data_IF_484850682508
#
_entry.id   IF_484850682508
#
_cell.length_a   1.000
_cell.length_b   1.000
_cell.length_c   1.000
_cell.angle_alpha   90.00
_cell.angle_beta   90.00
_cell.angle_gamma   90.00
#
_symmetry.space_group_name_H-M   'P 1'
#
loop_
_entity.id
_entity.type
_entity.pdbx_description
1 polymer ?
#
# COMPACT_ATOMS: atom_id res chain seq x y z
N UNK A 1 -11.14 -4.90 -6.81
CA UNK A 1 -11.13 -4.39 -5.13
C UNK A 1 -11.89 -3.44 -4.78
N UNK A 2 -12.14 -2.10 -5.46
CA UNK A 2 -12.93 -1.33 -4.92
C UNK A 2 -14.64 -1.81 -4.49
N UNK A 3 -15.46 -2.50 -5.35
CA UNK A 3 -16.66 -3.54 -5.90
C UNK A 3 -16.86 -3.97 -4.62
N UNK A 4 -15.39 -4.94 -4.21
CA UNK A 4 -15.85 -6.00 -3.37
C UNK A 4 -14.26 -6.03 -3.02
N UNK A 5 -14.04 -5.43 -1.74
CA UNK A 5 -13.04 -5.46 -0.88
C UNK A 5 -12.85 -6.48 0.04
N UNK A 6 -13.34 -7.35 0.44
CA UNK A 6 -13.69 -8.60 1.30
C UNK A 6 -13.18 -9.62 0.59
N UNK A 7 -13.28 -9.83 -0.63
CA UNK A 7 -13.06 -10.69 -1.88
C UNK A 7 -11.42 -10.53 -2.51
N UNK A 8 -11.81 -9.43 -2.69
CA UNK A 8 -9.72 -8.80 -3.61
C UNK A 8 -9.10 -8.74 -2.42
N UNK A 9 -9.46 -8.23 -1.46
CA UNK A 9 -8.15 -7.52 -0.43
C UNK A 9 -7.09 -8.19 -0.58
N UNK A 10 -7.21 -9.61 0.20
CA UNK A 10 -5.58 -10.23 0.06
C UNK A 10 -5.12 -10.27 -1.62
N UNK A 11 -5.74 -10.91 -2.69
CA UNK A 11 -5.25 -10.77 -3.80
C UNK A 11 -4.03 -9.71 -4.26
N UNK A 12 -4.77 -8.77 -3.98
CA UNK A 12 -4.23 -7.23 -4.43
C UNK A 12 -3.48 -6.82 -2.95
N UNK A 13 -3.31 -6.56 -2.19
CA UNK A 13 -2.30 -6.42 -1.06
C UNK A 13 -0.98 -7.40 -1.37
N UNK A 14 -1.38 -8.71 -1.60
CA UNK A 14 0.21 -9.47 -1.82
C UNK A 14 0.43 -8.99 -3.37
N UNK A 15 -0.29 -8.81 -4.29
CA UNK A 15 0.56 -7.95 -5.98
C UNK A 15 1.15 -7.20 -5.07
N UNK A 16 0.61 -5.66 -4.53
CA UNK A 16 1.01 -4.27 -4.12
C UNK A 16 2.55 -5.10 -3.18
N UNK A 17 2.69 -5.66 -2.49
CA UNK A 17 3.72 -5.96 -1.91
C UNK A 17 4.80 -7.07 -2.25
N UNK A 18 4.48 -7.77 -3.43
CA UNK A 18 5.67 -8.06 -4.47
C UNK A 18 5.77 -7.22 -5.05
N UNK A 19 5.65 -6.32 -6.18
CA UNK A 19 5.26 -5.44 -6.52
C UNK A 19 6.27 -3.89 -6.27
N UNK A 20 6.24 -3.73 -5.02
CA UNK A 20 6.66 -2.95 -3.62
C UNK A 20 7.93 -3.23 -3.46
N UNK A 21 8.32 -4.84 -3.51
CA UNK A 21 9.50 -5.56 -3.40
C UNK A 21 10.58 -5.67 -4.39
N UNK A 22 9.87 -5.35 -5.50
CA UNK A 22 10.47 -4.90 -6.79
C UNK A 22 11.53 -3.88 -7.04
N UNK A 23 9.95 -2.59 -6.47
CA UNK A 23 11.06 -1.32 -6.85
C UNK A 23 12.15 -1.46 -5.32
N UNK A 24 12.02 -1.94 -4.49
CA UNK A 24 12.94 -1.99 -3.15
C UNK A 24 14.39 -2.53 -3.77
N UNK A 25 14.26 -3.46 -4.43
CA UNK A 25 15.15 -4.69 -4.76
C UNK A 25 15.96 -3.93 -6.16
N UNK A 26 15.34 -3.33 -7.18
CA UNK A 26 16.06 -2.55 -8.11
C UNK A 26 16.90 -2.40 -8.02
N UNK A 27 17.77 -2.46 -9.05
CA UNK A 27 19.77 -2.35 -8.94
C UNK A 27 19.44 -0.53 -9.07
N UNK A 28 20.47 0.15 -8.66
CA UNK A 28 20.52 1.30 -8.38
C UNK A 28 21.46 1.84 -9.47
N UNK A 29 20.90 2.96 -10.15
CA UNK A 29 21.46 3.22 -11.56
C UNK A 29 21.58 5.13 -11.59
N UNK A 30 20.87 5.13 -10.40
CA UNK A 30 21.70 6.66 -10.33
C UNK A 30 21.65 7.05 -8.55
N UNK A 31 22.44 7.85 -8.18
CA UNK A 31 22.88 8.11 -6.89
C UNK A 31 21.58 8.58 -5.61
N UNK A 32 20.32 8.92 -6.40
CA UNK A 32 18.98 8.73 -5.91
C UNK A 32 18.22 7.80 -6.35
N UNK A 33 17.02 7.47 -5.29
CA UNK A 33 16.20 6.63 -6.28
C UNK A 33 14.80 7.15 -5.31
N UNK A 34 14.22 7.32 -6.33
CA UNK A 34 12.43 8.06 -5.63
C UNK A 34 11.55 7.28 -5.96
N UNK A 35 11.10 6.58 -5.08
CA UNK A 35 9.75 5.27 -5.28
C UNK A 35 8.20 6.20 -4.72
N UNK A 36 7.83 6.14 -5.25
CA UNK A 36 6.19 6.20 -5.38
C UNK A 36 5.69 5.43 -4.22
N UNK A 37 5.64 5.77 -2.56
CA UNK A 37 5.58 4.79 -1.36
C UNK A 37 6.07 3.54 -1.07
N UNK A 38 6.13 3.20 -0.59
CA UNK A 38 6.84 2.19 -0.11
C UNK A 38 6.24 0.43 0.44
N UNK A 39 6.70 -0.34 0.69
CA UNK A 39 6.54 -1.48 1.16
C UNK A 39 5.84 -1.55 2.42
N UNK A 40 6.39 -0.11 3.39
CA UNK A 40 5.78 0.32 4.40
C UNK A 40 4.69 0.28 4.92
N UNK A 41 4.24 1.37 3.56
CA UNK A 41 2.65 2.26 3.31
C UNK A 41 1.78 1.23 2.94
N UNK A 42 2.43 -0.19 2.40
CA UNK A 42 1.22 -1.35 2.11
C UNK A 42 0.92 -1.64 3.16
N UNK A 43 1.63 -2.65 4.05
CA UNK A 43 1.42 -2.76 5.15
C UNK A 43 0.88 -1.97 6.07
N UNK A 44 1.60 -1.02 6.70
CA UNK A 44 1.09 -0.17 7.63
C UNK A 44 -0.69 0.93 7.82
N UNK A 45 -0.48 1.15 6.18
CA UNK A 45 -1.32 1.97 5.55
C UNK A 45 -2.86 1.15 5.30
N UNK A 46 -2.21 0.50 4.10
CA UNK A 46 -3.67 -0.12 3.13
C UNK A 46 -3.85 -1.77 3.96
N UNK A 47 -2.99 -2.32 4.07
CA UNK A 47 -3.38 -3.84 4.98
C UNK A 47 -3.58 -3.78 6.55
N UNK A 48 -3.78 -2.90 7.05
CA UNK A 48 -3.61 -2.05 8.63
C UNK A 48 -5.29 -1.52 8.22
N UNK A 49 -5.73 -1.02 7.50
CA UNK A 49 -6.78 -0.02 7.26
C UNK A 49 -7.89 -1.36 6.67
N UNK A 50 -7.74 -2.51 6.24
CA UNK A 50 -8.58 -3.03 5.53
C UNK A 50 -8.33 -3.79 6.53
N UNK A 51 -7.66 -4.46 7.62
CA UNK A 51 -8.25 -5.17 8.74
C UNK A 51 -9.02 -4.44 9.56
N UNK A 52 -8.86 -3.20 10.16
CA UNK A 52 -9.49 -2.21 11.15
C UNK A 52 -10.48 -2.17 10.57
N UNK A 53 -10.85 -1.76 9.28
CA UNK A 53 -12.26 -1.54 8.91
C UNK A 53 -13.42 -3.20 8.19
N UNK A 54 -12.62 -3.87 8.88
CA UNK A 54 -13.53 -4.69 9.21
C UNK A 54 -13.50 -5.51 7.49
N UNK A 55 -13.10 -5.38 6.25
CA UNK A 55 -12.84 -5.95 5.09
C UNK A 55 -11.62 -6.56 4.80
N UNK A 56 -10.97 -7.35 5.95
CA UNK A 56 -10.02 -8.13 5.31
C UNK A 56 -10.30 -9.29 6.91
N UNK A 57 -10.44 -10.46 6.52
CA UNK A 57 -10.34 -11.66 7.51
C UNK A 57 -9.23 -11.76 8.23
N UNK A 58 -9.10 -12.32 9.20
CA UNK A 58 -7.86 -11.90 10.48
C UNK A 58 -6.89 -12.95 9.87
N UNK A 59 -7.21 -13.96 8.94
CA UNK A 59 -6.46 -14.90 8.73
C UNK A 59 -5.37 -14.75 7.74
N UNK A 60 -6.38 -13.38 6.71
CA UNK A 60 -5.53 -12.63 5.68
C UNK A 60 -4.30 -11.82 6.20
N UNK A 61 -4.93 -11.23 7.01
CA UNK A 61 -4.30 -9.93 7.60
C UNK A 61 -3.00 -10.56 8.22
N UNK A 62 -2.81 -12.16 9.10
CA UNK A 62 -1.62 -12.62 9.86
C UNK A 62 -1.00 -12.85 8.40
N UNK A 63 -1.50 -13.53 7.48
CA UNK A 63 -0.73 -14.36 6.29
C UNK A 63 0.10 -13.01 5.85
N UNK A 64 -0.68 -11.90 5.54
CA UNK A 64 0.47 -10.84 4.69
C UNK A 64 1.17 -9.68 5.78
N UNK A 65 1.14 -10.45 7.20
CA UNK A 65 1.92 -9.55 8.19
C UNK A 65 3.72 -10.32 8.55
N UNK A 66 3.06 -11.96 8.19
CA UNK A 66 4.39 -12.91 8.00
C UNK A 66 5.13 -13.06 6.75
N UNK A 67 4.28 -12.97 5.92
CA UNK A 67 5.06 -12.10 4.54
C UNK A 67 6.03 -10.86 4.52
N UNK A 68 5.33 -9.99 5.28
CA UNK A 68 6.11 -8.76 5.55
C UNK A 68 6.74 -8.87 6.35
N UNK A 69 7.03 -9.43 7.50
CA UNK A 69 8.18 -9.79 8.25
C UNK A 69 9.13 -10.27 7.56
N UNK A 70 8.98 -11.85 7.06
CA UNK A 70 9.58 -12.61 6.47
C UNK A 70 10.62 -11.67 4.99
N UNK A 71 10.18 -10.54 4.22
CA UNK A 71 10.46 -10.20 3.77
C UNK A 71 11.71 -8.44 3.95
N UNK A 72 11.01 -8.25 5.30
CA UNK A 72 11.77 -6.94 5.97
C UNK A 72 13.35 -7.86 6.64
N UNK A 73 13.08 -9.47 6.89
CA UNK A 73 14.39 -9.76 7.88
C UNK A 73 14.77 -10.16 6.67
N UNK A 74 14.61 -10.94 5.64
CA UNK A 74 15.70 -11.42 4.25
C UNK A 74 16.02 -10.50 3.33
N UNK A 75 15.54 -8.75 3.25
CA UNK A 75 16.01 -8.25 1.75
C UNK A 75 15.43 -7.05 2.30
N UNK A 76 17.15 -6.68 1.81
CA UNK A 76 17.51 -4.53 2.21
C UNK A 76 15.70 -3.98 1.43
N UNK A 77 15.31 -3.67 2.48
CA UNK A 77 13.82 -2.86 2.01
C UNK A 77 14.00 -1.20 2.85
N UNK A 78 15.34 -0.72 2.99
CA UNK A 78 15.36 -0.08 4.14
C UNK A 78 15.46 1.46 3.35
N UNK A 79 15.05 2.58 3.48
CA UNK A 79 14.99 3.71 3.10
C UNK A 79 15.48 5.30 3.95
N UNK A 80 16.48 5.64 3.46
CA UNK A 80 16.72 6.76 3.80
C UNK A 80 15.82 8.09 4.02
N UNK A 81 15.42 7.96 3.62
CA UNK A 81 14.36 9.56 4.11
C UNK A 81 12.69 9.30 3.59
N UNK A 82 12.35 9.62 4.58
CA UNK A 82 10.71 9.56 3.94
C UNK A 82 9.71 10.75 3.65
N UNK A 83 9.64 11.23 2.62
CA UNK A 83 8.99 12.44 2.32
C UNK A 83 7.01 12.54 2.28
N UNK A 84 6.67 13.07 3.56
CA UNK A 84 5.53 13.01 4.04
C UNK A 84 4.31 13.85 3.17
N UNK A 85 3.98 13.64 2.14
CA UNK A 85 3.60 14.65 1.46
C UNK A 85 1.49 14.87 2.31
N UNK A 86 1.66 16.04 3.19
CA UNK A 86 0.51 16.11 4.57
C UNK A 86 -0.14 17.01 3.74
N UNK A 87 -1.70 16.88 3.61
CA UNK A 87 -3.12 17.22 3.23
C UNK A 87 -4.25 16.97 4.01
N UNK A 88 -5.58 17.42 3.82
CA UNK A 88 -6.47 17.35 5.02
C UNK A 88 -7.30 15.99 3.84
N UNK A 89 -8.45 15.12 4.67
CA UNK A 89 -9.01 14.27 3.75
C UNK A 89 -9.91 15.34 2.48
N UNK A 90 -10.73 16.65 3.10
CA UNK A 90 -11.42 17.47 2.33
C UNK A 90 -10.18 17.30 1.03
N UNK A 91 -9.28 17.96 1.05
CA UNK A 91 -8.28 18.40 -0.25
C UNK A 91 -7.96 16.90 -0.93
N UNK A 92 -7.97 15.85 -0.09
CA UNK A 92 -7.33 14.75 -0.55
C UNK A 92 -8.90 14.04 -1.75
N UNK A 93 -10.27 14.13 -1.15
CA UNK A 93 -11.51 14.20 -1.93
C UNK A 93 -11.67 14.94 -2.77
N UNK A 94 -11.55 15.86 -2.92
CA UNK A 94 -11.68 16.91 -4.03
C UNK A 94 -10.81 16.71 -4.90
N UNK A 95 -9.46 16.31 -5.03
CA UNK A 95 -8.29 15.62 -5.57
C UNK A 95 -8.99 14.54 -6.69
N UNK A 96 -9.34 13.51 -5.72
CA UNK A 96 -9.78 12.24 -6.28
C UNK A 96 -11.21 12.72 -7.10
N UNK A 97 -12.12 13.21 -6.74
CA UNK A 97 -13.11 13.83 -7.81
C UNK A 97 -12.88 14.41 -9.07
N UNK A 98 -11.90 15.48 -8.80
CA UNK A 98 -11.54 16.04 -10.30
C UNK A 98 -10.37 15.02 -10.84
N UNK A 99 -9.84 14.44 -10.61
CA UNK A 99 -8.76 13.60 -11.00
C UNK A 99 -10.18 11.99 -12.18
N UNK A 100 -11.10 11.85 -11.41
CA UNK A 100 -12.39 11.36 -12.36
C UNK A 100 -12.11 9.64 -12.74
N UNK A 101 -11.41 8.93 -11.97
CA UNK A 101 -10.95 7.91 -12.09
C UNK A 101 -11.91 6.75 -11.64
N UNK A 102 -12.97 5.96 -12.73
CA UNK A 102 -14.16 5.03 -12.66
C UNK A 102 -13.93 4.17 -11.42
N UNK A 103 -12.87 3.77 -11.19
CA UNK A 103 -12.53 3.19 -9.83
C UNK A 103 -12.71 3.19 -8.94
N UNK A 104 -12.11 5.25 -8.43
CA UNK A 104 -12.31 5.80 -7.25
C UNK A 104 -13.60 6.14 -6.33
N UNK A 105 -14.38 6.20 -7.57
CA UNK A 105 -15.68 6.76 -7.43
C UNK A 105 -16.96 6.43 -6.63
N UNK A 106 -16.47 5.32 -5.87
CA UNK A 106 -16.92 4.74 -4.88
C UNK A 106 -16.33 5.12 -3.26
N UNK A 107 -15.33 5.62 -3.74
CA UNK A 107 -14.57 5.85 -2.70
C UNK A 107 -15.10 7.14 -1.23
N UNK A 108 -15.61 6.93 -0.16
CA UNK A 108 -16.26 7.64 0.67
C UNK A 108 -15.01 8.85 1.32
N UNK A 109 -15.75 9.67 1.74
CA UNK A 109 -14.72 10.61 2.55
C UNK A 109 -14.11 10.03 3.83
#
# INVERSE_FOLDING_TARGET
MYQDASRWGITLQTYIQLTMLEQHTRPMISPVRMMERSIHSAKYIFVENLYRSGKMPEVDYVVLSEWFDWIQNNTDVSVDLIVYLQTSPEVCYERLKRRCREEEKIIPL
#
